data_IF_678381385972
#
_entry.id   IF_678381385972
#
_cell.length_a   1.000
_cell.length_b   1.000
_cell.length_c   1.000
_cell.angle_alpha   90.00
_cell.angle_beta   90.00
_cell.angle_gamma   90.00
#
_symmetry.space_group_name_H-M   'P 1'
#
loop_
_entity.id
_entity.type
_entity.pdbx_description
1 polymer ?
#
# COMPACT_ATOMS: atom_id res chain seq x y z
N UNK A 1 2.96 9.04 22.45
CA UNK A 1 1.78 9.21 21.92
C UNK A 1 2.29 8.94 19.99
N UNK A 2 3.17 9.22 19.48
CA UNK A 2 3.77 9.47 18.18
C UNK A 2 4.33 8.24 17.95
N UNK A 3 4.44 6.40 18.97
CA UNK A 3 4.90 5.77 18.67
C UNK A 3 3.61 4.82 18.18
N UNK A 4 2.53 5.27 19.02
CA UNK A 4 1.40 4.50 18.37
C UNK A 4 0.57 5.29 16.85
N UNK A 5 0.80 6.45 16.21
CA UNK A 5 0.13 6.83 14.84
C UNK A 5 1.37 6.26 14.17
N UNK A 6 3.05 5.57 14.33
CA UNK A 6 3.85 4.94 13.52
C UNK A 6 3.35 3.97 13.33
N UNK A 7 3.19 2.86 14.98
CA UNK A 7 2.71 1.52 14.42
C UNK A 7 1.15 1.28 14.00
N UNK A 8 0.21 2.36 14.01
CA UNK A 8 -0.71 2.47 13.47
C UNK A 8 -0.62 2.22 11.33
N UNK A 9 0.13 3.55 11.19
CA UNK A 9 0.29 3.94 10.30
C UNK A 9 1.70 2.56 9.41
N UNK A 10 2.32 2.12 10.04
CA UNK A 10 2.92 0.71 9.43
C UNK A 10 1.74 -0.20 9.05
N UNK A 11 0.50 -0.51 10.24
CA UNK A 11 -0.30 -1.30 9.91
C UNK A 11 -1.05 -1.20 9.29
N UNK A 12 -1.53 0.15 8.39
CA UNK A 12 -2.11 0.71 7.46
C UNK A 12 -1.83 0.04 6.38
N UNK A 13 -0.66 0.25 6.23
CA UNK A 13 0.38 0.23 4.92
C UNK A 13 0.68 -1.38 4.64
N UNK A 14 1.11 -2.50 5.69
CA UNK A 14 0.82 -3.65 5.49
C UNK A 14 -0.36 -4.29 4.92
N UNK A 15 -1.57 -3.67 5.47
CA UNK A 15 -2.86 -4.29 5.30
C UNK A 15 -3.34 -3.96 3.86
N UNK A 16 -3.24 -2.84 3.55
CA UNK A 16 -2.95 -2.27 2.22
C UNK A 16 -2.32 -2.78 1.36
N UNK A 17 -1.24 -2.90 1.79
CA UNK A 17 -0.36 -3.91 0.80
C UNK A 17 -0.72 -5.45 0.29
N UNK A 18 -0.69 -5.99 1.56
CA UNK A 18 -1.71 -7.40 1.47
C UNK A 18 -3.20 -7.63 0.45
N UNK A 19 -3.77 -6.46 0.83
CA UNK A 19 -5.28 -6.29 0.09
C UNK A 19 -4.96 -6.20 -1.53
N UNK A 20 -3.93 -5.07 -2.01
CA UNK A 20 -3.18 -5.43 -3.17
C UNK A 20 -2.67 -6.45 -3.72
N UNK A 21 -1.83 -7.05 -3.23
CA UNK A 21 -1.30 -8.47 -3.38
C UNK A 21 -2.72 -9.76 -3.49
N UNK A 22 -3.09 -9.56 -2.82
CA UNK A 22 -4.91 -10.54 -3.12
C UNK A 22 -5.62 -9.82 -4.54
N UNK A 23 -5.42 -8.80 -5.09
CA UNK A 23 -6.07 -8.11 -5.62
C UNK A 23 -5.34 -8.34 -6.77
N UNK A 24 -4.06 -8.34 -6.80
CA UNK A 24 -3.13 -8.65 -8.06
C UNK A 24 -3.11 -10.18 -8.56
N UNK A 25 -3.30 -11.38 -7.18
CA UNK A 25 -3.35 -12.60 -7.05
C UNK A 25 -4.50 -12.90 -8.07
N UNK A 26 -5.65 -12.27 -7.92
CA UNK A 26 -6.90 -12.60 -8.51
C UNK A 26 -6.75 -12.29 -9.55
N UNK A 27 -5.90 -11.20 -10.89
CA UNK A 27 -5.80 -11.50 -11.53
C UNK A 27 -4.38 -12.32 -12.30
N UNK A 28 -3.45 -12.05 -11.84
CA UNK A 28 -2.13 -12.51 -12.56
C UNK A 28 -1.25 -13.14 -11.15
N UNK A 29 -0.35 -14.10 -10.73
CA UNK A 29 0.33 -14.43 -9.60
C UNK A 29 1.64 -13.89 -10.09
N UNK A 30 2.14 -13.86 -11.51
CA UNK A 30 3.18 -13.14 -11.53
C UNK A 30 2.94 -11.22 -11.53
N UNK A 31 1.98 -10.71 -11.35
CA UNK A 31 2.24 -9.72 -10.92
C UNK A 31 2.43 -9.19 -9.29
N UNK A 32 1.38 -10.28 -9.12
CA UNK A 32 1.40 -9.99 -7.52
C UNK A 32 2.81 -10.40 -6.48
N UNK A 33 3.60 -10.69 -7.34
CA UNK A 33 5.28 -11.28 -6.65
C UNK A 33 5.64 -9.92 -7.05
N UNK A 34 5.15 -8.99 -7.99
CA UNK A 34 5.68 -8.31 -8.46
C UNK A 34 5.64 -6.99 -7.80
N UNK A 35 3.82 -6.85 -7.31
CA UNK A 35 3.53 -6.16 -6.32
C UNK A 35 4.30 -5.92 -5.01
N UNK A 36 4.61 -7.18 -4.71
CA UNK A 36 5.67 -6.97 -3.43
C UNK A 36 6.63 -7.06 -3.80
N UNK A 37 7.69 -7.72 -4.37
CA UNK A 37 8.76 -7.38 -4.46
C UNK A 37 9.38 -5.46 -5.12
N UNK A 38 8.66 -5.60 -5.73
CA UNK A 38 9.11 -3.82 -6.03
C UNK A 38 7.86 -2.96 -6.08
N UNK A 39 7.73 -1.99 -5.02
CA UNK A 39 6.65 -1.27 -4.70
C UNK A 39 6.32 0.02 -5.44
N UNK A 40 7.35 0.22 -6.56
CA UNK A 40 7.27 0.94 -7.81
C UNK A 40 6.30 0.32 -8.69
N UNK A 41 6.48 -1.66 -8.70
CA UNK A 41 5.44 -2.09 -9.66
C UNK A 41 3.76 -1.58 -9.31
N UNK A 42 3.98 -1.61 -7.99
CA UNK A 42 2.34 -1.49 -7.20
C UNK A 42 1.94 0.06 -8.31
N UNK A 43 2.58 1.06 -8.76
CA UNK A 43 2.06 2.30 -8.77
C UNK A 43 1.75 2.00 -10.57
N UNK A 44 2.88 1.08 -11.11
CA UNK A 44 2.48 0.96 -12.56
C UNK A 44 0.90 -0.10 -12.84
N UNK A 45 0.88 -1.18 -12.25
CA UNK A 45 0.12 -1.78 -12.19
C UNK A 45 -1.35 -1.66 -11.66
N UNK A 46 -1.59 -0.75 -10.15
CA UNK A 46 -2.60 0.13 -9.94
C UNK A 46 -2.95 1.19 -11.03
N UNK A 47 -2.11 2.22 -11.75
CA UNK A 47 -2.57 2.86 -13.28
C UNK A 47 -3.29 2.30 -14.13
N UNK A 48 -2.67 0.72 -14.42
CA UNK A 48 -3.47 0.26 -15.29
C UNK A 48 -4.70 -0.42 -15.09
N UNK A 49 -4.65 -0.96 -13.29
CA UNK A 49 -6.06 -1.79 -13.16
C UNK A 49 -6.76 -0.21 -12.56
N UNK A 50 -7.80 -0.21 -13.06
CA UNK A 50 -8.65 0.51 -12.22
C UNK A 50 -9.43 0.20 -10.45
N UNK A 51 -9.51 -1.16 -10.42
CA UNK A 51 -9.42 -1.81 -9.08
C UNK A 51 -8.46 -1.60 -8.26
N UNK A 52 -7.32 -2.04 -8.87
CA UNK A 52 -6.07 -1.37 -7.96
C UNK A 52 -5.82 0.06 -7.78
N UNK A 53 -5.91 0.49 -8.77
CA UNK A 53 -6.78 2.53 -8.73
C UNK A 53 -7.20 2.70 -7.98
N UNK A 54 -8.44 1.99 -7.19
CA UNK A 54 -8.96 2.74 -6.20
C UNK A 54 -8.36 2.75 -4.96
N UNK A 55 -6.93 1.18 -4.53
CA UNK A 55 -6.33 0.63 -3.42
C UNK A 55 -5.22 1.62 -3.62
N UNK A 56 -5.17 2.79 -4.37
CA UNK A 56 -3.64 3.23 -4.01
C UNK A 56 -4.38 4.67 -3.46
N UNK A 57 -5.60 5.20 -3.38
CA UNK A 57 -5.44 6.22 -2.62
C UNK A 57 -5.50 5.80 -1.00
N UNK A 58 -6.35 4.92 -0.43
CA UNK A 58 -6.09 4.79 0.84
C UNK A 58 -4.43 4.37 1.03
N UNK A 59 -3.39 3.46 0.44
CA UNK A 59 -2.58 4.05 0.59
C UNK A 59 -1.60 5.15 0.75
N UNK A 60 -2.14 6.19 -0.61
CA UNK A 60 -0.92 7.05 -0.16
C UNK A 60 -1.80 8.31 1.53
N UNK A 61 -3.18 7.70 1.58
CA UNK A 61 -3.16 8.34 2.87
C UNK A 61 -2.72 7.87 3.84
N UNK A 62 -2.51 6.58 3.94
CA UNK A 62 -2.03 5.43 4.93
C UNK A 62 -0.57 6.07 4.96
N UNK A 63 0.15 6.12 4.18
CA UNK A 63 1.91 6.70 3.91
C UNK A 63 2.12 8.31 4.39
N UNK A 64 0.75 9.06 4.02
CA UNK A 64 0.85 10.44 4.38
C UNK A 64 0.88 10.15 6.06
N UNK A 65 -0.46 9.44 6.44
CA UNK A 65 -0.59 9.93 7.99
C UNK A 65 0.74 9.11 8.51
N UNK A 66 1.17 8.01 8.35
CA UNK A 66 2.26 7.25 8.33
C UNK A 66 3.61 8.60 8.48
N UNK A 67 4.08 9.68 7.78
CA UNK A 67 5.09 10.26 7.42
C UNK A 67 4.32 11.64 8.35
N UNK A 68 3.48 12.33 8.69
CA UNK A 68 3.07 12.94 9.38
C UNK A 68 3.11 12.34 11.35
N UNK A 69 2.80 11.31 11.29
CA UNK A 69 3.35 10.30 12.38
C UNK A 69 4.87 10.46 12.42
N UNK A 70 5.63 10.22 11.50
CA UNK A 70 7.24 9.97 11.90
C UNK A 70 8.06 12.20 11.97
N UNK A 71 7.40 12.73 11.62
CA UNK A 71 7.43 14.27 11.43
C UNK A 71 6.93 14.89 12.76
N UNK A 72 5.83 14.67 13.20
CA UNK A 72 5.49 14.51 14.59
C UNK A 72 6.15 14.01 16.12
N UNK A 73 6.74 13.07 15.61
CA UNK A 73 7.42 11.83 16.78
C UNK A 73 8.95 12.30 16.66
#
# INVERSE_FOLDING_TARGET
MSSVLCLIGIFSIFVIQILLFFSALAESKGKAVLCLVFPLYLFYFAKKNKEAGRLLVPLYLAVGLFAIGVVIS
#
